data_IF_682734797992
#
_entry.id   IF_682734797992
#
_cell.length_a   1.000
_cell.length_b   1.000
_cell.length_c   1.000
_cell.angle_alpha   90.00
_cell.angle_beta   90.00
_cell.angle_gamma   90.00
#
_symmetry.space_group_name_H-M   'P 1'
#
loop_
_entity.id
_entity.type
_entity.pdbx_description
1 polymer ?
#
# COMPACT_ATOMS: atom_id res chain seq x y z
N UNK A 1 10.95 -4.56 12.26
CA UNK A 1 10.45 -4.35 11.21
C UNK A 1 9.00 -4.01 11.19
N UNK A 2 7.88 -3.71 12.07
CA UNK A 2 6.64 -3.22 12.37
C UNK A 2 6.49 -1.86 12.19
N UNK A 3 7.26 -1.07 12.95
CA UNK A 3 7.52 -0.03 13.00
C UNK A 3 7.43 1.23 11.81
N UNK A 4 8.48 1.00 10.89
CA UNK A 4 8.85 1.93 9.95
C UNK A 4 7.34 1.47 8.81
N UNK A 5 6.79 0.04 8.59
CA UNK A 5 5.60 -0.15 8.03
C UNK A 5 4.44 0.67 8.44
N UNK A 6 4.30 0.12 10.10
CA UNK A 6 3.21 0.98 10.89
C UNK A 6 3.38 2.56 10.33
N UNK A 7 4.22 3.11 10.23
CA UNK A 7 4.32 4.77 10.30
C UNK A 7 4.14 5.50 9.20
N UNK A 8 5.10 4.13 7.85
CA UNK A 8 4.29 4.57 6.16
C UNK A 8 3.11 3.91 6.33
N UNK A 9 2.46 3.40 6.53
CA UNK A 9 0.75 3.06 6.06
C UNK A 9 0.46 4.25 6.62
N UNK A 10 0.13 4.65 8.24
CA UNK A 10 -0.41 5.23 8.62
C UNK A 10 -0.57 6.48 8.33
N UNK A 11 0.72 7.16 8.20
CA UNK A 11 1.24 8.45 7.60
C UNK A 11 0.40 8.77 6.27
N UNK A 12 0.36 7.87 5.66
CA UNK A 12 -0.16 7.82 4.41
C UNK A 12 -1.71 7.67 4.15
N UNK A 13 -2.37 6.80 4.74
CA UNK A 13 -4.03 6.21 4.57
C UNK A 13 -4.64 7.30 5.65
N UNK A 14 -4.31 7.16 6.85
CA UNK A 14 -4.85 8.07 7.89
C UNK A 14 -4.77 9.53 8.23
N UNK A 15 -3.44 9.58 7.96
CA UNK A 15 -2.76 11.47 8.44
C UNK A 15 -3.10 12.25 6.73
N UNK A 16 -2.24 11.60 6.43
CA UNK A 16 -2.44 12.54 4.64
C UNK A 16 -3.31 12.19 3.46
N UNK A 17 -4.62 11.26 3.38
CA UNK A 17 -5.32 10.81 2.76
C UNK A 17 -6.86 10.74 3.33
N UNK A 18 -6.44 10.57 4.64
CA UNK A 18 -7.95 10.34 5.41
C UNK A 18 -8.80 9.26 5.19
N UNK A 19 -8.48 8.01 5.00
CA UNK A 19 -9.18 6.83 4.57
C UNK A 19 -10.47 6.79 5.67
N UNK A 20 -11.69 6.72 5.25
CA UNK A 20 -12.53 6.39 5.89
C UNK A 20 -13.36 5.34 5.66
N UNK A 21 -14.44 4.87 6.95
CA UNK A 21 -15.23 3.70 6.44
C UNK A 21 -16.33 3.83 5.34
N UNK A 22 -16.64 3.19 4.60
CA UNK A 22 -17.55 3.06 3.20
C UNK A 22 -16.24 3.44 1.98
N UNK A 23 -15.54 3.74 1.83
CA UNK A 23 -14.54 4.75 1.02
C UNK A 23 -13.92 3.17 0.27
N UNK A 24 -13.20 3.16 -1.36
CA UNK A 24 -12.80 1.82 -1.76
C UNK A 24 -11.11 2.31 -1.79
N UNK A 25 -10.17 1.66 -1.32
CA UNK A 25 -8.78 1.87 -1.37
C UNK A 25 -8.21 1.20 -2.39
N UNK A 26 -7.18 1.16 -3.28
CA UNK A 26 -6.63 0.18 -4.08
C UNK A 26 -5.23 0.28 -3.27
N UNK A 27 -4.21 -1.25 -3.03
CA UNK A 27 -3.48 -1.40 -2.62
C UNK A 27 -2.53 -1.88 -3.68
N UNK A 28 -1.43 -1.33 -4.02
CA UNK A 28 -0.48 -1.91 -5.09
C UNK A 28 0.68 -2.97 -4.53
N UNK A 29 0.59 -3.94 -5.12
CA UNK A 29 1.65 -5.29 -4.31
C UNK A 29 0.72 -5.30 -2.70
N UNK A 30 -0.14 -6.07 -2.76
CA UNK A 30 -0.78 -6.10 -1.65
C UNK A 30 -0.23 -7.34 -0.53
N UNK A 31 0.31 -8.37 -1.65
CA UNK A 31 1.04 -9.53 -0.95
C UNK A 31 2.57 -8.73 -0.44
N UNK A 32 3.12 -7.74 0.00
CA UNK A 32 4.53 -7.89 0.10
C UNK A 32 3.91 -6.91 1.68
N UNK A 33 5.45 -6.88 2.26
CA UNK A 33 5.45 -6.00 3.70
C UNK A 33 4.53 -4.97 4.20
N UNK A 34 4.54 -3.95 3.34
CA UNK A 34 3.78 -2.43 3.47
C UNK A 34 2.05 -3.12 2.94
N UNK A 35 1.71 -3.95 2.01
CA UNK A 35 0.14 -4.19 1.42
C UNK A 35 -0.50 -5.02 2.40
N UNK A 36 0.43 -6.27 2.88
CA UNK A 36 -0.05 -6.85 3.91
C UNK A 36 -0.81 -6.03 5.58
N UNK A 37 0.16 -5.18 5.50
CA UNK A 37 -0.01 -4.10 6.84
C UNK A 37 -1.51 -3.37 6.43
N UNK A 38 -1.08 -3.14 5.22
CA UNK A 38 -2.18 -1.94 4.54
C UNK A 38 -3.73 -2.27 4.30
N UNK A 39 -4.16 -3.60 4.17
CA UNK A 39 -5.31 -4.07 3.92
C UNK A 39 -5.80 -4.46 5.29
N UNK A 40 -5.04 -4.77 6.19
CA UNK A 40 -5.44 -5.07 7.70
C UNK A 40 -5.46 -3.18 8.62
N UNK A 41 -5.00 -2.54 8.38
CA UNK A 41 -5.64 -1.41 8.53
C UNK A 41 -6.28 -0.72 8.05
N UNK A 42 -6.73 -0.79 6.65
CA UNK A 42 -7.81 -0.24 5.62
C UNK A 42 -9.11 -1.34 6.39
N UNK A 43 -9.09 -2.61 6.56
CA UNK A 43 -10.32 -3.29 6.66
C UNK A 43 -10.70 -2.74 8.76
N UNK A 44 -9.99 -2.36 8.73
CA UNK A 44 -10.31 -1.82 10.69
C UNK A 44 -10.55 -0.49 10.40
N UNK A 45 -10.56 0.48 9.33
CA UNK A 45 -10.92 1.46 9.31
C UNK A 45 -12.11 1.73 8.58
N UNK A 46 -13.10 0.65 7.94
CA UNK A 46 -14.00 0.01 7.86
C UNK A 46 -14.05 0.21 5.99
N UNK A 47 -13.22 0.53 5.35
CA UNK A 47 -12.97 0.31 4.03
C UNK A 47 -13.26 -0.49 3.02
N UNK A 48 -13.28 -0.62 1.80
CA UNK A 48 -13.72 -1.99 0.94
C UNK A 48 -12.08 -1.59 0.27
N UNK A 49 -11.29 -2.81 0.26
CA UNK A 49 -10.02 -2.97 -0.24
C UNK A 49 -9.82 -3.93 -1.21
N UNK A 50 -9.41 -3.16 -2.12
CA UNK A 50 -8.99 -3.67 -3.34
C UNK A 50 -7.31 -3.93 -3.72
N UNK A 51 -6.72 -4.87 -3.86
CA UNK A 51 -5.39 -5.28 -4.06
C UNK A 51 -4.78 -5.73 -5.73
N UNK A 52 -3.52 -5.13 -5.46
CA UNK A 52 -3.12 -6.03 -6.75
C UNK A 52 -1.90 -7.16 -6.49
N UNK A 53 -1.84 -8.41 -7.08
CA UNK A 53 -0.60 -9.02 -6.76
C UNK A 53 -0.48 -10.24 -7.91
N UNK A 54 0.99 -10.58 -8.10
CA UNK A 54 1.30 -11.21 -9.24
C UNK A 54 1.30 -12.98 -9.43
N UNK A 55 0.41 -13.13 -8.37
CA UNK A 55 0.26 -14.66 -8.65
C UNK A 55 -1.48 -15.05 -7.41
N UNK A 56 -2.07 -15.97 -7.63
CA UNK A 56 -3.12 -16.60 -7.30
C UNK A 56 -2.90 -17.12 -5.43
N UNK A 57 -1.80 -17.35 -5.43
CA UNK A 57 -1.50 -17.76 -3.93
C UNK A 57 -1.47 -16.44 -3.30
N UNK A 58 -0.88 -15.64 -3.83
CA UNK A 58 -0.69 -14.15 -2.80
C UNK A 58 -1.68 -13.31 -2.73
N UNK A 59 -2.83 -13.53 -3.73
CA UNK A 59 -4.04 -12.61 -3.53
C UNK A 59 -4.56 -13.91 -2.74
N UNK A 60 -4.49 -14.61 -2.42
CA UNK A 60 -5.56 -15.52 -1.15
C UNK A 60 -4.93 -15.31 -0.22
N UNK A 61 -3.61 -14.80 0.03
CA UNK A 61 -3.14 -14.46 1.46
C UNK A 61 -3.40 -13.01 1.20
N UNK A 62 -3.49 -12.27 0.56
CA UNK A 62 -4.21 -10.97 0.53
C UNK A 62 -5.80 -11.48 1.39
N UNK A 63 -6.81 -12.04 0.48
CA UNK A 63 -8.10 -12.67 0.67
C UNK A 63 -8.24 -12.64 2.59
N UNK A 64 -6.96 -13.47 2.87
CA UNK A 64 -7.19 -13.85 4.47
C UNK A 64 -6.93 -13.11 5.35
N UNK A 65 -6.49 -11.79 4.75
CA UNK A 65 -5.97 -10.53 5.71
C UNK A 65 -7.26 -9.50 5.35
N UNK A 66 -8.27 -9.79 4.63
CA UNK A 66 -9.17 -8.99 4.44
C UNK A 66 -9.49 -8.12 3.35
N UNK A 67 -8.67 -8.56 1.97
CA UNK A 67 -9.18 -7.74 0.87
C UNK A 67 -10.46 -8.48 0.25
N UNK A 68 -11.15 -7.59 -0.24
CA UNK A 68 -12.29 -7.89 -0.92
C UNK A 68 -12.20 -7.72 -2.68
N UNK A 69 -11.40 -6.72 -3.06
CA UNK A 69 -11.35 -7.29 -4.59
C UNK A 69 -10.25 -7.59 -4.88
N UNK A 70 -9.72 -8.72 -5.46
CA UNK A 70 -8.12 -9.52 -5.68
C UNK A 70 -8.15 -9.55 -7.20
N UNK A 71 -6.98 -8.44 -7.73
CA UNK A 71 -6.46 -8.31 -8.77
C UNK A 71 -5.10 -9.10 -9.11
N UNK A 72 -5.25 -10.19 -10.42
CA UNK A 72 -3.88 -10.52 -10.45
C UNK A 72 -3.23 -9.65 -11.82
N UNK A 73 -2.44 -8.90 -11.62
CA UNK A 73 -1.87 -7.62 -12.67
C UNK A 73 -1.07 -8.64 -13.70
N UNK A 74 -0.69 -9.44 -14.07
CA UNK A 74 -0.37 -10.36 -15.33
C UNK A 74 -1.62 -10.56 -15.97
N UNK A 75 -3.08 -11.14 -15.30
CA UNK A 75 -3.98 -11.23 -16.49
C UNK A 75 -5.18 -10.28 -16.46
N UNK A 76 -5.14 -9.17 -15.76
CA UNK A 76 -6.10 -8.32 -16.04
C UNK A 76 -5.50 -7.08 -15.15
N UNK A 77 -6.38 -5.87 -16.14
CA UNK A 77 -5.86 -4.32 -16.11
C UNK A 77 -6.73 -3.77 -14.67
N UNK A 78 -6.35 -3.40 -13.86
CA UNK A 78 -7.02 -3.15 -12.94
C UNK A 78 -7.42 -2.06 -12.53
N UNK A 79 -7.20 -1.19 -13.93
CA UNK A 79 -7.83 -0.07 -14.34
C UNK A 79 -9.02 -0.06 -14.76
N UNK A 80 -9.21 -1.24 -15.56
CA UNK A 80 -10.62 -1.26 -16.52
C UNK A 80 -12.13 -2.19 -15.17
N UNK A 81 -11.16 -2.75 -13.83
CA UNK A 81 -11.88 -3.60 -13.24
C UNK A 81 -12.31 -2.50 -12.01
N UNK A 82 -11.62 -1.35 -11.41
CA UNK A 82 -11.84 -0.47 -10.57
C UNK A 82 -11.89 0.79 -11.57
N UNK A 83 -12.17 0.92 -12.75
CA UNK A 83 -12.46 2.53 -13.10
C UNK A 83 -13.55 3.54 -12.21
N UNK A 84 -13.18 4.26 -11.78
CA UNK A 84 -13.51 5.45 -11.33
C UNK A 84 -14.36 5.08 -10.04
N UNK A 85 -13.65 4.06 -9.24
CA UNK A 85 -13.75 3.44 -7.88
C UNK A 85 -13.25 3.41 -6.53
N UNK A 86 -11.65 3.92 -6.92
CA UNK A 86 -10.68 4.10 -5.78
C UNK A 86 -11.35 5.59 -5.17
N UNK A 87 -11.42 5.51 -4.01
CA UNK A 87 -11.23 7.00 -3.36
C UNK A 87 -9.68 7.36 -2.66
N UNK A 88 -8.66 6.13 -2.24
CA UNK A 88 -7.54 6.16 -2.54
C UNK A 88 -6.75 5.59 -2.93
N UNK A 89 -6.02 5.60 -3.45
CA UNK A 89 -5.08 4.65 -4.34
C UNK A 89 -3.58 5.06 -2.97
N UNK A 90 -3.16 3.38 -2.44
CA UNK A 90 -1.74 3.29 -1.96
C UNK A 90 -0.44 2.81 -3.01
N UNK A 91 0.40 3.74 -3.70
CA UNK A 91 0.73 3.46 -5.02
C UNK A 91 2.34 3.24 -4.27
N UNK A 92 3.03 1.92 -4.53
CA UNK A 92 4.57 1.30 -4.58
C UNK A 92 5.12 1.49 -5.72
N UNK A 93 4.72 1.67 -6.95
CA UNK A 93 4.73 1.19 -8.52
C UNK A 93 5.07 2.42 -9.38
N UNK A 94 4.63 3.82 -8.98
CA UNK A 94 4.97 5.01 -9.46
C UNK A 94 4.54 4.70 -11.09
N UNK A 95 5.77 4.90 -12.20
CA UNK A 95 5.64 5.74 -13.46
C UNK A 95 4.53 4.91 -14.68
N UNK A 96 5.16 3.53 -14.41
CA UNK A 96 4.46 2.59 -15.40
C UNK A 96 3.07 2.65 -15.01
N UNK A 97 2.37 2.79 -13.55
CA UNK A 97 0.77 2.62 -13.37
C UNK A 97 0.46 4.26 -12.98
N UNK A 98 0.97 5.26 -13.77
CA UNK A 98 0.34 6.70 -13.14
C UNK A 98 -1.12 6.78 -13.76
N UNK A 99 -1.44 6.57 -15.51
CA UNK A 99 -2.37 7.09 -16.12
C UNK A 99 -3.16 6.19 -15.79
N UNK A 100 -3.18 4.55 -15.26
CA UNK A 100 -3.80 3.74 -15.08
C UNK A 100 -4.60 4.24 -13.19
N UNK A 101 -3.94 4.65 -12.57
CA UNK A 101 -4.04 4.73 -11.63
C UNK A 101 -5.12 6.18 -11.70
N UNK A 102 -4.64 7.19 -12.55
CA UNK A 102 -5.67 8.11 -12.61
C UNK A 102 -6.98 7.58 -13.16
N UNK A 103 -6.79 6.50 -14.27
CA UNK A 103 -8.50 5.84 -14.67
C UNK A 103 -9.24 5.76 -13.39
N UNK A 104 -8.77 4.24 -12.41
CA UNK A 104 -9.11 4.30 -11.58
C UNK A 104 -9.74 5.24 -10.11
N UNK A 105 -8.75 5.97 -10.28
CA UNK A 105 -9.51 7.35 -9.14
C UNK A 105 -11.17 6.99 -9.16
N UNK A 106 -11.83 7.18 -7.84
CA UNK A 106 -12.98 8.08 -8.31
C UNK A 106 -12.90 9.86 -8.37
N UNK A 107 -14.09 10.11 -8.48
CA UNK A 107 -14.25 11.58 -8.47
C UNK A 107 -13.58 12.11 -6.79
N UNK A 108 -12.71 12.86 -6.45
CA UNK A 108 -12.47 13.60 -5.39
C UNK A 108 -11.43 12.68 -5.10
N UNK A 109 -10.79 11.68 -5.76
CA UNK A 109 -9.66 10.46 -5.47
C UNK A 109 -8.47 11.08 -4.92
N UNK A 110 -8.12 10.88 -3.78
CA UNK A 110 -6.70 10.52 -3.50
C UNK A 110 -5.37 9.65 -4.26
N UNK A 111 -4.62 10.08 -4.74
CA UNK A 111 -3.51 8.92 -4.77
C UNK A 111 -2.21 9.26 -3.94
N UNK A 112 -1.71 8.64 -3.50
CA UNK A 112 -0.49 8.61 -2.64
C UNK A 112 0.83 7.53 -3.17
N UNK A 113 1.75 8.05 -4.14
CA UNK A 113 3.48 7.35 -4.07
C UNK A 113 4.07 7.26 -2.87
N UNK A 114 4.70 6.12 -3.00
CA UNK A 114 5.24 6.10 -1.57
C UNK A 114 6.46 5.11 -2.74
N UNK A 115 6.46 4.42 -3.43
CA UNK A 115 7.37 4.27 -4.13
C UNK A 115 7.49 4.40 -6.06
N UNK A 116 8.21 3.67 -6.26
CA UNK A 116 9.25 3.83 -7.97
C UNK A 116 9.26 2.58 -8.31
N UNK A 117 9.26 1.66 -8.36
CA UNK A 117 8.82 0.30 -8.81
C UNK A 117 9.21 -0.30 -10.01
N UNK A 118 8.20 0.22 -10.79
CA UNK A 118 7.65 0.81 -12.00
C UNK A 118 8.31 2.11 -13.10
N UNK A 119 8.97 2.64 -12.31
CA UNK A 119 9.98 4.10 -12.93
C UNK A 119 10.05 5.16 -12.10
N UNK A 120 10.59 5.78 -12.81
CA UNK A 120 10.73 7.12 -11.94
C UNK A 120 9.85 8.58 -12.68
N UNK A 121 9.74 8.27 -13.86
CA UNK A 121 9.25 9.10 -15.02
C UNK A 121 8.30 8.57 -15.48
N UNK A 122 7.16 9.21 -15.80
CA UNK A 122 5.70 8.85 -16.82
C UNK A 122 5.07 9.95 -16.89
N UNK A 123 4.43 9.88 -17.56
CA UNK A 123 2.75 10.82 -18.42
C UNK A 123 1.78 10.81 -17.76
N UNK A 124 1.57 12.09 -17.48
CA UNK A 124 0.58 12.23 -16.85
C UNK A 124 -0.82 13.04 -17.59
N UNK A 125 -1.96 12.41 -17.77
CA UNK A 125 -3.17 13.02 -18.30
C UNK A 125 -4.05 13.77 -17.50
N UNK A 126 -3.42 15.08 -17.06
CA UNK A 126 -4.04 16.01 -16.44
C UNK A 126 -5.21 16.58 -16.94
N UNK A 127 -5.80 16.41 -18.33
CA UNK A 127 -7.30 16.40 -18.41
C UNK A 127 -8.52 15.20 -17.39
N UNK A 128 -7.88 13.55 -17.22
CA UNK A 128 -8.29 12.82 -16.63
C UNK A 128 -8.28 13.21 -15.07
N UNK A 129 -7.26 13.64 -14.79
CA UNK A 129 -7.11 14.31 -13.28
C UNK A 129 -7.95 15.61 -12.55
N UNK A 130 -7.94 16.36 -13.59
CA UNK A 130 -9.03 17.32 -13.54
C UNK A 130 -10.12 16.93 -13.55
N UNK A 131 -10.86 16.37 -14.62
CA UNK A 131 -12.62 15.62 -14.57
C UNK A 131 -12.74 15.33 -13.46
N UNK A 132 -11.97 14.48 -12.85
CA UNK A 132 -12.34 13.77 -11.20
C UNK A 132 -12.04 14.83 -10.24
N UNK A 133 -11.24 15.96 -10.26
CA UNK A 133 -10.77 16.95 -9.28
C UNK A 133 -10.01 16.02 -8.26
N UNK A 134 -9.38 15.24 -8.99
CA UNK A 134 -8.08 14.02 -8.51
C UNK A 134 -6.95 14.57 -7.86
N UNK A 135 -6.57 14.18 -6.64
CA UNK A 135 -5.62 14.63 -5.79
C UNK A 135 -4.06 13.08 -6.31
N UNK A 136 -2.90 13.87 -6.94
CA UNK A 136 -1.86 12.93 -6.25
C UNK A 136 -0.93 13.60 -5.63
N UNK A 137 -0.39 12.86 -4.65
CA UNK A 137 0.93 13.44 -3.50
C UNK A 137 1.98 12.01 -3.68
N UNK A 138 2.97 12.48 -3.42
CA UNK A 138 4.51 11.86 -3.15
C UNK A 138 4.88 12.23 -2.39
N UNK A 139 5.00 10.83 -1.21
CA UNK A 139 5.82 10.68 0.00
C UNK A 139 6.78 9.82 0.43
N UNK A 140 7.26 10.35 1.18
CA UNK A 140 8.79 9.65 1.69
C UNK A 140 9.26 9.78 3.22
N UNK A 141 9.19 9.26 3.96
CA UNK A 141 9.68 8.97 5.34
C UNK A 141 11.33 9.65 5.73
N UNK A 142 12.37 9.03 4.66
CA UNK A 142 13.44 9.15 5.10
C UNK A 142 13.90 10.46 5.00
N UNK A 143 13.55 11.58 4.07
CA UNK A 143 13.55 12.85 3.74
C UNK A 143 13.35 13.71 5.08
N UNK A 144 11.69 13.21 5.69
CA UNK A 144 11.58 14.03 6.81
C UNK A 144 12.34 14.82 8.48
N UNK A 145 11.61 16.21 7.83
CA UNK A 145 12.14 16.96 9.32
C UNK A 145 12.38 15.58 11.21
N UNK A 146 12.82 16.05 11.24
CA UNK A 146 12.80 15.36 12.99
C UNK A 146 11.40 15.21 13.59
N UNK A 147 11.14 16.74 13.94
CA UNK A 147 9.87 17.16 14.34
C UNK A 147 8.46 16.47 13.30
N UNK A 148 8.71 16.59 11.95
CA UNK A 148 7.87 15.86 11.37
C UNK A 148 7.46 14.31 11.76
N UNK A 149 8.49 13.53 11.68
CA UNK A 149 8.69 12.32 12.08
C UNK A 149 8.65 11.79 13.61
N UNK A 150 8.58 12.51 14.62
CA UNK A 150 8.07 12.66 16.04
C UNK A 150 6.82 12.73 15.36
N UNK A 151 6.25 13.36 15.37
CA UNK A 151 4.40 13.33 14.51
C UNK A 151 3.97 12.34 14.61
N UNK A 152 4.61 11.55 13.56
CA UNK A 152 4.12 10.95 12.29
C UNK A 152 3.93 9.48 13.64
N UNK A 153 5.34 9.43 14.38
CA UNK A 153 5.82 8.35 15.36
C UNK A 153 3.80 8.12 16.37
N UNK A 154 4.39 9.80 16.86
CA UNK A 154 3.76 9.68 18.11
C UNK A 154 1.58 9.65 17.27
N UNK A 155 1.88 9.73 16.62
CA UNK A 155 0.26 9.48 15.56
C UNK A 155 0.00 7.87 15.21
N UNK A 156 1.16 7.69 15.28
CA UNK A 156 1.10 5.65 14.80
C UNK A 156 0.77 5.26 15.87
N UNK A 157 1.59 5.79 17.33
CA UNK A 157 1.67 5.03 18.42
C UNK A 157 -0.20 5.11 19.05
N UNK A 158 -0.72 6.31 19.13
CA UNK A 158 -1.79 6.66 19.24
C UNK A 158 -2.99 5.89 18.52
N UNK A 159 -2.90 5.22 17.26
CA UNK A 159 -3.46 4.78 16.25
C UNK A 159 -3.69 3.70 16.03
N UNK A 160 -2.18 3.25 15.64
CA UNK A 160 -1.87 1.73 15.36
C UNK A 160 -1.54 0.81 16.38
N UNK A 161 -1.04 1.69 16.95
CA UNK A 161 0.04 0.42 18.48
C UNK A 161 -1.06 -0.55 19.25
N UNK A 162 -1.78 0.23 19.42
CA UNK A 162 -3.05 -0.78 20.35
C UNK A 162 -3.82 -1.50 19.03
N UNK A 163 -3.88 -1.45 17.75
CA UNK A 163 -4.28 -2.36 17.42
C UNK A 163 -3.40 -3.65 17.06
N UNK A 164 -2.13 -3.76 17.24
CA UNK A 164 -1.09 -4.39 17.09
C UNK A 164 -0.71 -5.39 18.28
N UNK A 165 -1.10 -4.11 19.58
CA UNK A 165 -1.25 -5.06 21.03
C UNK A 165 -2.57 -5.58 21.21
N UNK A 166 -3.55 -5.94 20.80
CA UNK A 166 -4.70 -6.75 21.09
C UNK A 166 -4.94 -7.86 19.68
N UNK A 167 -3.88 -7.79 18.71
CA UNK A 167 -4.42 -8.50 17.38
C UNK A 167 -4.85 -8.39 16.26
N UNK A 168 -5.52 -7.14 16.31
CA UNK A 168 -6.27 -6.58 15.51
C UNK A 168 -5.72 -6.37 13.71
N UNK A 169 -4.39 -6.14 14.34
CA UNK A 169 -3.48 -6.14 13.06
C UNK A 169 -2.38 -6.79 13.68
N UNK A 170 -1.66 -7.82 12.60
CA UNK A 170 -0.65 -8.62 12.47
C UNK A 170 0.04 -8.19 11.88
N UNK A 171 1.73 -8.17 11.98
CA UNK A 171 2.57 -8.11 11.45
C UNK A 171 3.17 -9.85 10.59
N UNK A 172 3.13 -9.60 8.88
CA UNK A 172 2.92 -10.84 8.22
C UNK A 172 4.51 -11.37 8.00
N UNK A 173 5.05 -12.39 8.56
CA UNK A 173 6.67 -12.64 8.31
C UNK A 173 6.85 -13.44 7.66
N UNK A 174 7.31 -13.52 6.39
CA UNK A 174 7.69 -14.58 5.65
C UNK A 174 8.47 -15.44 6.06
N UNK A 175 10.26 -15.14 6.98
CA UNK A 175 10.96 -16.14 7.40
C UNK A 175 11.83 -14.63 8.29
N UNK A 176 12.58 -15.86 9.18
CA UNK A 176 13.42 -14.99 9.96
C UNK A 176 14.53 -15.50 9.03
N UNK A 177 15.33 -15.28 9.03
CA UNK A 177 16.96 -15.50 8.82
C UNK A 177 18.01 -14.85 9.58
N UNK A 178 19.21 -15.39 9.58
CA UNK A 178 20.82 -14.80 10.25
C UNK A 178 21.08 -13.66 9.60
N UNK A 179 21.90 -12.87 10.03
CA UNK A 179 22.30 -11.73 9.54
C UNK A 179 23.13 -11.98 8.58
N UNK A 180 23.76 -13.12 8.58
CA UNK A 180 25.19 -13.27 8.26
C UNK A 180 24.33 -13.91 6.55
N UNK A 181 23.03 -13.99 6.65
CA UNK A 181 22.39 -14.81 5.38
C UNK A 181 21.41 -13.70 4.56
N UNK A 182 21.73 -12.48 4.46
CA UNK A 182 21.78 -11.30 4.09
C UNK A 182 21.51 -11.25 2.42
N UNK A 183 22.37 -11.88 2.06
CA UNK A 183 22.61 -12.61 0.41
C UNK A 183 21.58 -12.89 0.01
N UNK A 184 21.04 -13.99 0.49
CA UNK A 184 19.95 -15.17 0.75
C UNK A 184 18.64 -13.98 0.62
N UNK A 185 18.70 -13.29 1.89
CA UNK A 185 17.69 -13.01 1.88
C UNK A 185 17.11 -11.85 0.69
N UNK A 186 17.92 -11.03 0.31
CA UNK A 186 17.95 -10.35 -1.12
C UNK A 186 17.26 -11.15 -2.65
N UNK A 187 18.29 -12.82 -2.69
CA UNK A 187 17.72 -13.41 -3.72
C UNK A 187 16.21 -13.81 -3.59
N UNK A 188 16.01 -14.07 -2.22
CA UNK A 188 14.82 -14.58 -1.77
C UNK A 188 13.33 -13.06 -2.51
N UNK A 189 13.53 -12.08 -1.93
CA UNK A 189 12.87 -10.83 -2.53
C UNK A 189 12.76 -10.88 -3.90
N UNK A 190 14.22 -11.05 -4.45
CA UNK A 190 14.29 -10.77 -6.17
C UNK A 190 13.39 -11.60 -6.98
N UNK A 191 13.06 -12.99 -6.22
CA UNK A 191 12.58 -14.01 -6.88
C UNK A 191 10.93 -13.81 -6.74
N UNK A 192 10.65 -12.96 -6.17
CA UNK A 192 9.08 -12.86 -5.86
C UNK A 192 8.54 -13.72 -5.24
N UNK A 193 8.86 -14.20 -4.49
CA UNK A 193 8.27 -15.70 -3.59
C UNK A 193 8.03 -15.38 -2.51
N UNK A 194 8.43 -13.96 -1.54
CA UNK A 194 7.97 -13.44 -0.27
C UNK A 194 6.69 -12.73 -0.45
N UNK A 195 5.82 -13.46 0.43
CA UNK A 195 4.68 -13.08 1.03
C UNK A 195 4.90 -12.17 2.50
N UNK A 196 4.76 -11.20 2.77
CA UNK A 196 5.13 -10.47 3.90
C UNK A 196 6.37 -9.51 3.93
N UNK A 197 7.46 -10.10 5.04
CA UNK A 197 8.50 -9.53 5.44
C UNK A 197 9.32 -10.89 5.44
N UNK A 198 10.83 -10.06 5.43
CA UNK A 198 11.50 -11.16 5.68
C UNK A 198 12.78 -9.95 6.86
N UNK A 199 13.04 -10.98 8.26
CA UNK A 199 13.96 -10.37 9.15
C UNK A 199 15.35 -10.82 8.85
N UNK A 200 16.18 -9.86 9.22
CA UNK A 200 17.45 -10.69 9.61
C UNK A 200 17.91 -10.38 11.17
#
# INVERSE_FOLDING_TARGET
AVVEVAATVWSNLGMLTGLAAGQTVLIHGGAGGIGTFAIQLAKHLGAQVAVTAGSVEKLEACRRLGADILINYREENFADVLKNRCDRILDIIGAKYLDQNVTALAPDGHMVIIGMQGGVKGELNIGKLLAKRGTISATALRARSHADKARIVADTIKHVWPLLADGTITHQLHDTLPLADAARAHELLRSGAVTGTLVL
#
